data_IF_419008016657
#
_entry.id   IF_419008016657
#
_cell.length_a   1.000
_cell.length_b   1.000
_cell.length_c   1.000
_cell.angle_alpha   90.00
_cell.angle_beta   90.00
_cell.angle_gamma   90.00
#
_symmetry.space_group_name_H-M   'P 1'
#
loop_
_entity.id
_entity.type
_entity.pdbx_description
1 polymer ?
#
# COMPACT_ATOMS: atom_id res chain seq x y z
N UNK A 1 54.78 -29.79 2.60
CA UNK A 1 53.74 -29.44 1.98
C UNK A 1 52.77 -30.06 1.67
N UNK A 2 52.83 -31.45 1.94
CA UNK A 2 51.43 -32.76 1.18
C UNK A 2 50.07 -32.08 1.90
N UNK A 3 50.62 -32.55 3.50
CA UNK A 3 49.54 -32.39 4.26
C UNK A 3 48.86 -30.81 3.87
N UNK A 4 49.05 -29.93 3.86
CA UNK A 4 48.69 -28.47 2.92
C UNK A 4 47.66 -28.52 2.27
N UNK A 5 47.66 -29.72 1.41
CA UNK A 5 47.22 -29.66 -0.16
C UNK A 5 46.02 -30.47 0.57
N UNK A 6 46.11 -31.97 0.82
CA UNK A 6 45.54 -32.62 1.33
C UNK A 6 44.54 -31.57 2.32
N UNK A 7 44.63 -31.18 3.52
CA UNK A 7 43.87 -29.94 4.14
C UNK A 7 42.93 -28.88 3.13
N UNK A 8 43.66 -28.42 2.05
CA UNK A 8 42.85 -28.01 1.33
C UNK A 8 41.64 -29.02 0.37
N UNK A 9 42.33 -29.53 0.06
CA UNK A 9 41.10 -30.95 -1.23
C UNK A 9 39.81 -31.42 0.35
N UNK A 10 40.40 -31.41 1.16
CA UNK A 10 39.08 -31.69 2.49
C UNK A 10 38.19 -30.26 2.51
N UNK A 11 38.75 -29.55 2.38
CA UNK A 11 37.69 -28.21 2.84
C UNK A 11 36.93 -27.54 1.62
N UNK A 12 37.52 -28.31 0.35
CA UNK A 12 36.71 -28.19 -0.89
C UNK A 12 35.17 -29.18 -1.04
N UNK A 13 36.06 -30.63 -0.68
CA UNK A 13 34.81 -31.45 -0.70
C UNK A 13 34.01 -31.68 0.00
N UNK A 14 33.99 -30.57 1.66
CA UNK A 14 33.26 -30.25 2.66
C UNK A 14 32.55 -29.19 1.86
N UNK A 15 32.80 -28.44 1.74
CA UNK A 15 31.94 -27.22 0.48
C UNK A 15 31.15 -27.92 -0.30
N UNK A 16 31.87 -28.71 -1.41
CA UNK A 16 30.93 -29.44 -2.79
C UNK A 16 29.78 -30.32 -1.84
N UNK A 17 29.84 -31.02 -0.76
CA UNK A 17 28.81 -31.66 0.18
C UNK A 17 28.02 -30.83 0.67
N UNK A 18 28.24 -29.77 1.00
CA UNK A 18 27.57 -28.76 1.64
C UNK A 18 26.43 -28.32 0.66
N UNK A 19 27.00 -28.08 -0.47
CA UNK A 19 26.55 -27.38 -1.96
C UNK A 19 25.65 -28.17 -2.23
N UNK A 20 25.68 -29.53 -2.45
CA UNK A 20 24.81 -30.11 -2.80
C UNK A 20 23.74 -30.87 -1.82
N UNK A 21 23.67 -30.74 -0.81
CA UNK A 21 22.62 -30.68 0.41
C UNK A 21 21.99 -29.71 0.43
N UNK A 22 22.18 -28.37 0.29
CA UNK A 22 21.70 -27.46 0.26
C UNK A 22 20.92 -26.98 -1.08
N UNK A 23 21.22 -27.25 -2.37
CA UNK A 23 20.76 -27.29 -3.78
C UNK A 23 19.78 -28.64 -3.90
N UNK A 24 20.14 -29.71 -3.65
CA UNK A 24 19.30 -31.11 -3.50
C UNK A 24 17.84 -31.47 -2.97
N UNK A 25 18.27 -30.46 -1.50
CA UNK A 25 16.96 -30.43 -0.77
C UNK A 25 15.76 -29.07 -0.86
N UNK A 26 15.07 -29.63 -1.59
CA UNK A 26 13.78 -29.06 -1.86
C UNK A 26 13.18 -28.06 -0.64
N UNK A 27 13.37 -28.60 0.30
CA UNK A 27 12.85 -27.52 1.76
C UNK A 27 13.51 -26.31 1.65
N UNK A 28 14.82 -25.93 1.46
CA UNK A 28 15.80 -25.28 1.58
C UNK A 28 15.29 -24.01 0.63
N UNK A 29 15.12 -24.49 -0.75
CA UNK A 29 14.75 -23.51 -2.28
C UNK A 29 13.30 -23.37 -1.47
N UNK A 30 11.96 -24.06 -1.22
CA UNK A 30 11.33 -23.68 -0.52
C UNK A 30 10.86 -22.38 0.39
N UNK A 31 11.87 -22.69 1.30
CA UNK A 31 11.63 -21.80 2.27
C UNK A 31 12.48 -20.76 2.23
N UNK A 32 13.33 -20.13 1.22
CA UNK A 32 13.76 -19.18 0.73
C UNK A 32 12.91 -18.31 -0.22
N UNK A 33 11.78 -19.58 -1.01
CA UNK A 33 10.84 -18.43 -1.70
C UNK A 33 9.76 -18.31 -0.68
N UNK A 34 9.13 -18.90 0.45
CA UNK A 34 8.35 -18.94 0.81
C UNK A 34 8.91 -17.35 1.86
N UNK A 35 10.05 -17.41 2.61
CA UNK A 35 10.50 -16.52 2.95
C UNK A 35 10.61 -14.72 2.13
N UNK A 36 10.73 -14.98 0.88
CA UNK A 36 10.40 -13.89 0.00
C UNK A 36 9.05 -13.72 -0.16
N UNK A 37 8.38 -14.90 -0.29
CA UNK A 37 6.96 -14.31 -0.51
C UNK A 37 6.39 -13.92 0.71
N UNK A 38 6.39 -14.09 1.51
CA UNK A 38 6.06 -13.66 2.93
C UNK A 38 6.74 -12.14 3.53
N UNK A 39 7.52 -11.49 3.17
CA UNK A 39 8.20 -10.28 2.84
C UNK A 39 7.64 -9.42 2.08
N UNK A 40 7.13 -10.22 1.14
CA UNK A 40 6.41 -9.24 0.04
C UNK A 40 5.03 -9.29 0.06
N UNK A 41 4.10 -10.05 0.94
CA UNK A 41 2.74 -9.92 1.35
C UNK A 41 2.70 -9.08 2.71
N UNK A 42 3.55 -9.54 3.60
CA UNK A 42 3.70 -8.06 4.78
C UNK A 42 4.33 -6.48 3.92
N UNK A 43 4.93 -6.30 3.33
CA UNK A 43 4.88 -4.95 2.68
C UNK A 43 3.51 -5.12 2.06
N UNK A 44 2.66 -5.58 1.80
CA UNK A 44 1.55 -5.19 1.40
C UNK A 44 0.60 -5.24 1.96
N UNK A 45 0.43 -6.21 3.02
CA UNK A 45 -0.59 -5.79 3.55
C UNK A 45 -0.51 -4.57 4.89
N UNK A 46 0.67 -3.85 4.80
CA UNK A 46 0.97 -2.44 5.80
C UNK A 46 0.46 -1.43 4.55
N UNK A 47 0.89 -1.84 3.46
CA UNK A 47 0.52 -0.74 2.49
C UNK A 47 -1.36 -0.52 2.33
N UNK A 48 -1.58 -2.12 2.62
CA UNK A 48 -3.45 -2.15 2.44
C UNK A 48 -4.00 -1.77 3.71
N UNK A 49 -3.22 -1.70 4.85
CA UNK A 49 -3.70 -0.67 6.24
C UNK A 49 -3.60 0.22 5.74
N UNK A 50 -2.76 0.63 5.81
CA UNK A 50 -2.78 2.54 5.60
C UNK A 50 -3.93 3.10 4.43
N UNK A 51 -4.24 2.27 3.32
CA UNK A 51 -4.97 2.87 2.33
C UNK A 51 -6.31 2.69 2.74
N UNK A 52 -6.60 1.54 3.69
CA UNK A 52 -8.10 1.10 4.00
C UNK A 52 -8.19 2.17 5.51
N UNK A 53 -6.86 3.16 5.69
CA UNK A 53 -7.14 4.15 7.54
C UNK A 53 -7.54 5.08 6.50
N UNK A 54 -7.05 5.48 5.88
CA UNK A 54 -7.05 7.20 4.81
C UNK A 54 -8.51 7.18 4.34
N UNK A 55 -8.92 5.96 3.26
CA UNK A 55 -10.67 5.41 3.21
C UNK A 55 -11.31 5.63 4.21
N UNK A 56 -11.53 5.07 5.25
CA UNK A 56 -12.23 5.65 5.93
C UNK A 56 -12.46 7.00 7.27
N UNK A 57 -10.79 7.28 6.82
CA UNK A 57 -10.98 9.06 7.42
C UNK A 57 -11.70 9.93 6.12
N UNK A 58 -11.25 9.68 5.01
CA UNK A 58 -12.01 10.75 3.80
C UNK A 58 -13.56 9.59 4.09
N UNK A 59 -14.07 8.56 4.35
CA UNK A 59 -15.26 8.49 4.31
C UNK A 59 -15.96 9.10 5.92
N UNK A 60 -15.37 9.54 6.88
CA UNK A 60 -15.87 9.95 7.67
C UNK A 60 -16.19 11.77 7.47
N UNK A 61 -14.78 12.01 6.88
CA UNK A 61 -15.21 13.43 6.29
C UNK A 61 -16.50 13.50 5.16
N UNK A 62 -16.41 12.82 4.37
CA UNK A 62 -17.63 12.82 3.34
C UNK A 62 -19.32 12.44 4.32
N UNK A 63 -18.53 11.55 4.77
CA UNK A 63 -20.45 11.38 5.64
C UNK A 63 -20.52 12.21 6.32
N UNK A 64 -20.17 12.97 6.77
CA UNK A 64 -20.41 14.35 7.53
C UNK A 64 -21.33 15.19 6.33
N UNK A 65 -22.92 15.00 7.00
CA UNK A 65 -24.01 15.45 6.46
C UNK A 65 -23.54 16.78 5.88
N UNK A 66 -23.01 17.89 6.28
CA UNK A 66 -22.75 19.24 5.74
C UNK A 66 -21.99 19.05 4.75
N UNK A 67 -20.50 18.56 4.41
CA UNK A 67 -19.96 18.22 3.82
C UNK A 67 -21.02 18.16 1.99
N UNK A 68 -21.81 16.86 1.93
CA UNK A 68 -22.48 15.97 1.31
C UNK A 68 -23.79 17.40 0.91
N UNK A 69 -23.87 17.77 1.89
CA UNK A 69 -25.09 19.39 1.46
C UNK A 69 -24.40 20.55 0.86
N UNK A 70 -23.01 20.74 1.23
CA UNK A 70 -22.42 22.20 0.67
C UNK A 70 -22.15 21.16 -0.91
N UNK A 71 -21.61 20.15 -1.24
CA UNK A 71 -21.41 19.95 -2.55
C UNK A 71 -22.59 20.04 -3.20
N UNK A 72 -23.40 19.09 -2.77
CA UNK A 72 -25.15 18.99 -3.43
C UNK A 72 -25.34 20.49 -3.27
N UNK A 73 -25.06 21.46 -3.30
CA UNK A 73 -25.76 22.77 -2.87
C UNK A 73 -24.79 23.83 -4.30
N UNK A 74 -23.78 23.50 -3.73
CA UNK A 74 -22.40 24.03 -4.84
C UNK A 74 -22.11 23.23 -6.23
N UNK A 75 -22.65 21.99 -6.80
CA UNK A 75 -22.38 21.52 -7.74
C UNK A 75 -23.22 21.16 -8.93
N UNK A 76 -24.51 20.88 -7.87
CA UNK A 76 -25.47 20.21 -8.56
C UNK A 76 -26.78 21.56 -8.50
N UNK A 77 -26.80 22.35 -8.10
CA UNK A 77 -27.72 23.38 -7.60
C UNK A 77 -28.63 23.29 -7.01
N UNK A 78 -28.41 22.05 -5.74
CA UNK A 78 -30.12 21.40 -5.32
C UNK A 78 -29.98 22.49 -4.09
N UNK A 79 -31.30 22.68 -4.23
CA UNK A 79 -31.80 23.16 -2.91
C UNK A 79 -33.59 22.53 -2.30
N UNK A 80 -33.76 22.64 -1.03
CA UNK A 80 -34.15 21.50 -0.18
C UNK A 80 -35.49 22.02 -0.50
N UNK A 81 -36.66 21.16 -0.10
CA UNK A 81 -37.95 21.70 -0.48
C UNK A 81 -38.53 22.76 0.84
N UNK A 82 -39.41 24.17 -0.21
CA UNK A 82 -39.29 25.06 0.76
C UNK A 82 -38.32 25.74 1.47
N UNK A 83 -37.15 25.68 0.61
CA UNK A 83 -36.26 27.14 0.87
C UNK A 83 -36.28 28.16 -0.02
N UNK A 84 -36.05 29.07 0.36
CA UNK A 84 -36.24 30.22 -0.53
C UNK A 84 -34.86 31.05 -0.81
N UNK A 85 -34.27 30.88 -1.88
CA UNK A 85 -33.41 31.38 -2.50
C UNK A 85 -33.59 32.92 -3.17
N UNK A 86 -32.76 33.53 -2.52
CA UNK A 86 -32.32 34.81 -2.85
C UNK A 86 -31.19 34.82 -3.80
N UNK A 87 -31.59 35.22 -5.61
CA UNK A 87 -30.43 35.70 -6.56
C UNK A 87 -30.56 37.37 -6.51
N UNK A 88 -29.29 38.08 -6.48
CA UNK A 88 -28.99 39.57 -6.51
C UNK A 88 -28.44 39.25 -8.30
N UNK A 89 -29.05 40.40 -9.01
CA UNK A 89 -28.28 40.30 -10.05
C UNK A 89 -26.54 41.38 -9.74
N UNK A 90 -25.85 41.20 -10.84
CA UNK A 90 -24.50 41.46 -10.89
C UNK A 90 -24.55 43.17 -10.46
N UNK A 91 -23.71 44.08 -9.54
CA UNK A 91 -23.69 45.53 -9.49
C UNK A 91 -23.86 45.91 -10.96
N UNK A 92 -24.98 47.05 -10.77
CA UNK A 92 -24.24 47.65 -11.65
C UNK A 92 -23.37 49.09 -12.01
N UNK A 93 -22.93 48.95 -12.94
CA UNK A 93 -21.46 50.18 -13.46
C UNK A 93 -22.08 51.28 -12.62
N UNK A 94 -23.13 51.59 -12.48
CA UNK A 94 -23.16 53.16 -11.68
C UNK A 94 -22.87 53.07 -10.30
N UNK A 95 -23.37 51.97 -9.40
CA UNK A 95 -22.82 51.52 -8.13
C UNK A 95 -21.47 50.93 -7.76
N UNK A 96 -20.56 51.50 -8.39
CA UNK A 96 -18.86 50.90 -7.99
C UNK A 96 -18.21 52.15 -8.17
#
# INVERSE_FOLDING_TARGET
MASIRAKIKLKYVLILVAALILLGNRGFRNLLNNYREYRTLMSRKAELETQRSDLAKRLKETNAQPAVEQAARSELGLIKPGETVYRFPPPKESDK
#
